data_IF_403526660184
#
_entry.id   IF_403526660184
#
_cell.length_a   1.000
_cell.length_b   1.000
_cell.length_c   1.000
_cell.angle_alpha   90.00
_cell.angle_beta   90.00
_cell.angle_gamma   90.00
#
_symmetry.space_group_name_H-M   'P 1'
#
loop_
_entity.id
_entity.type
_entity.pdbx_description
1 polymer ?
#
# COMPACT_ATOMS: atom_id res chain seq x y z
N UNK A 1 -0.26 -12.23 10.65
CA UNK A 1 -0.43 -10.84 9.67
C UNK A 1 -1.79 -10.73 10.61
N UNK A 2 -2.00 -9.30 10.73
CA UNK A 2 -2.96 -8.83 11.74
C UNK A 2 -4.07 -7.71 11.06
N UNK A 3 -3.62 -7.52 9.44
CA UNK A 3 -4.10 -6.27 8.80
C UNK A 3 -3.69 -6.70 7.83
N UNK A 4 -4.63 -5.99 6.44
CA UNK A 4 -4.63 -6.41 5.65
C UNK A 4 -4.96 -5.49 4.48
N UNK A 5 -4.27 -5.31 3.52
CA UNK A 5 -4.99 -3.99 1.94
C UNK A 5 -5.71 -5.03 0.87
N UNK A 6 -6.65 -4.48 0.61
CA UNK A 6 -7.59 -5.46 -0.98
C UNK A 6 -7.46 -3.90 -1.57
N UNK A 7 -7.69 -4.71 -2.96
CA UNK A 7 -7.82 -3.59 -3.88
C UNK A 7 -9.38 -3.74 -3.61
N UNK A 8 -10.28 -2.87 -4.44
CA UNK A 8 -11.33 -2.48 -4.87
C UNK A 8 -11.22 -2.86 -6.43
N UNK A 9 -11.57 -4.18 -7.05
CA UNK A 9 -11.61 -4.33 -8.26
C UNK A 9 -10.59 -4.69 -8.88
N UNK A 10 -10.38 -4.24 -9.67
CA UNK A 10 -8.57 -4.57 -10.79
C UNK A 10 -7.80 -3.58 -10.42
N UNK A 11 -6.45 -4.06 -9.21
CA UNK A 11 -5.41 -4.09 -9.54
C UNK A 11 -4.29 -3.92 -10.74
N UNK A 12 -2.70 -3.57 -10.40
CA UNK A 12 -2.16 -3.87 -11.59
C UNK A 12 -1.46 -5.34 -11.79
N UNK A 13 -2.23 -6.28 -10.84
CA UNK A 13 -1.97 -7.53 -11.12
C UNK A 13 -3.08 -8.10 -11.50
N UNK A 14 -3.94 -7.91 -11.28
CA UNK A 14 -5.46 -8.31 -12.12
C UNK A 14 -5.25 -9.00 -13.68
N UNK A 15 -5.35 -9.79 -13.80
CA UNK A 15 -5.03 -10.89 -15.37
C UNK A 15 -5.77 -9.92 -16.17
N UNK A 16 -7.60 -9.60 -16.03
CA UNK A 16 -8.48 -8.60 -16.48
C UNK A 16 -8.64 -7.65 -15.92
N UNK A 17 -8.65 -6.27 -16.59
CA UNK A 17 -9.31 -5.24 -16.00
C UNK A 17 -10.88 -4.97 -16.10
N UNK A 18 -11.19 -4.54 -14.56
CA UNK A 18 -13.14 -4.42 -14.53
C UNK A 18 -13.14 -3.85 -13.17
N UNK A 19 -14.41 -3.14 -13.25
CA UNK A 19 -14.48 -2.72 -12.03
C UNK A 19 -16.13 -3.69 -12.22
N UNK A 20 -16.58 -3.10 -10.44
CA UNK A 20 -18.10 -3.86 -9.87
C UNK A 20 -19.39 -2.97 -11.14
N UNK A 21 -18.91 -2.16 -12.12
CA UNK A 21 -19.95 -1.51 -12.79
C UNK A 21 -19.69 -0.77 -13.60
N UNK A 22 -19.41 -1.40 -14.77
CA UNK A 22 -18.60 -0.66 -16.45
C UNK A 22 -19.98 -0.76 -17.55
N UNK A 23 -21.27 -0.42 -16.29
CA UNK A 23 -22.36 0.04 -17.49
C UNK A 23 -22.37 1.52 -17.47
N UNK A 24 -22.41 2.22 -18.37
CA UNK A 24 -22.17 3.86 -18.57
C UNK A 24 -23.10 4.82 -18.43
N UNK A 25 -23.32 5.41 -17.49
CA UNK A 25 -24.79 6.35 -16.97
C UNK A 25 -25.60 5.47 -15.70
N UNK A 26 -24.98 4.16 -15.08
CA UNK A 26 -26.01 3.52 -14.40
C UNK A 26 -25.40 4.27 -13.22
N UNK A 27 -25.83 5.50 -13.00
CA UNK A 27 -25.37 5.98 -11.65
C UNK A 27 -26.09 5.65 -10.42
N UNK A 28 -27.46 4.48 -10.44
CA UNK A 28 -28.30 4.24 -9.55
C UNK A 28 -27.26 2.56 -9.09
N UNK A 29 -26.05 2.47 -10.04
CA UNK A 29 -25.31 1.50 -9.31
C UNK A 29 -26.39 -0.18 -9.66
N UNK A 30 -27.62 -0.01 -10.14
CA UNK A 30 -28.44 -1.15 -10.70
C UNK A 30 -27.95 -2.20 -11.01
N UNK A 31 -26.85 -2.32 -12.05
CA UNK A 31 -25.99 -3.73 -12.24
C UNK A 31 -24.56 -3.82 -11.58
N UNK A 32 -24.48 -2.76 -10.41
CA UNK A 32 -23.08 -3.23 -9.47
C UNK A 32 -23.34 -4.59 -9.16
N UNK A 33 -21.86 -5.27 -9.30
CA UNK A 33 -21.67 -7.04 -9.10
C UNK A 33 -20.15 -6.99 -8.64
N UNK A 34 -19.82 -8.06 -7.83
CA UNK A 34 -18.79 -8.35 -6.75
C UNK A 34 -18.38 -9.89 -7.63
N UNK A 35 -18.74 -10.29 -8.81
CA UNK A 35 -19.01 -11.80 -9.12
C UNK A 35 -17.79 -12.28 -9.50
N UNK A 36 -16.42 -11.32 -9.87
CA UNK A 36 -15.45 -11.35 -10.19
C UNK A 36 -14.64 -11.70 -9.00
N UNK A 37 -14.93 -10.96 -7.99
CA UNK A 37 -13.78 -11.29 -6.61
C UNK A 37 -14.23 -12.54 -5.99
N UNK A 38 -15.63 -12.66 -6.29
CA UNK A 38 -16.52 -14.23 -5.83
C UNK A 38 -15.47 -15.33 -5.87
N UNK A 39 -14.65 -15.32 -7.18
CA UNK A 39 -13.55 -16.22 -7.73
C UNK A 39 -12.50 -16.38 -7.35
N UNK A 40 -12.41 -15.13 -6.91
CA UNK A 40 -10.79 -14.89 -6.82
C UNK A 40 -10.27 -14.16 -5.40
N UNK A 41 -10.51 -12.81 -5.14
CA UNK A 41 -10.38 -12.26 -4.11
C UNK A 41 -10.63 -12.70 -2.48
N UNK A 42 -12.40 -12.69 -3.02
CA UNK A 42 -12.94 -13.15 -1.48
C UNK A 42 -12.71 -14.62 -1.33
N UNK A 43 -12.02 -15.50 -1.67
CA UNK A 43 -11.76 -16.67 -1.55
C UNK A 43 -10.56 -16.54 -0.39
N UNK A 44 -9.75 -16.26 -1.26
CA UNK A 44 -8.01 -15.74 -0.52
C UNK A 44 -8.11 -14.79 0.74
N UNK A 45 -8.97 -14.15 0.79
CA UNK A 45 -9.32 -13.48 2.25
C UNK A 45 -10.01 -14.22 3.02
N UNK A 46 -11.64 -14.72 2.82
CA UNK A 46 -11.41 -16.29 3.43
C UNK A 46 -10.82 -17.10 4.16
N UNK A 47 -9.47 -17.71 2.99
CA UNK A 47 -8.54 -18.88 3.40
C UNK A 47 -7.67 -17.90 4.69
N UNK A 48 -7.41 -16.50 4.52
CA UNK A 48 -6.26 -15.73 5.57
C UNK A 48 -7.40 -15.54 6.86
N UNK A 49 -8.51 -15.60 6.64
CA UNK A 49 -9.29 -15.31 7.80
C UNK A 49 -9.94 -16.83 8.54
N UNK A 50 -9.80 -17.88 8.11
CA UNK A 50 -9.46 -18.89 8.69
C UNK A 50 -8.40 -18.99 9.82
N UNK A 51 -7.77 -18.79 9.08
CA UNK A 51 -5.99 -18.84 10.46
C UNK A 51 -5.97 -17.90 11.25
N UNK A 52 -6.48 -16.76 11.09
CA UNK A 52 -6.36 -15.39 11.78
C UNK A 52 -7.96 -14.96 11.61
N UNK A 53 -9.28 -15.01 12.62
CA UNK A 53 -10.83 -14.63 12.57
C UNK A 53 -10.43 -12.83 12.92
N UNK A 54 -9.50 -12.72 13.49
CA UNK A 54 -9.32 -11.15 13.56
C UNK A 54 -8.74 -10.45 12.82
N UNK A 55 -8.27 -11.14 11.91
CA UNK A 55 -7.51 -10.18 10.23
C UNK A 55 -8.48 -8.99 10.11
N UNK A 56 -7.97 -8.30 10.08
CA UNK A 56 -8.87 -6.56 9.49
C UNK A 56 -8.63 -6.08 8.03
N UNK A 57 -9.39 -6.21 7.44
CA UNK A 57 -9.37 -5.74 6.27
C UNK A 57 -9.87 -4.12 5.80
N UNK A 58 -8.89 -3.50 5.05
CA UNK A 58 -8.87 -2.36 4.42
C UNK A 58 -8.68 -2.50 2.79
N UNK A 59 -9.78 -1.60 2.36
CA UNK A 59 -9.36 -1.46 0.73
C UNK A 59 -8.66 -0.16 0.09
N UNK A 60 -8.86 -0.22 -1.06
CA UNK A 60 -8.67 1.16 -1.42
C UNK A 60 -8.65 0.76 -3.42
N UNK A 61 -9.64 1.50 -4.42
CA UNK A 61 -9.47 1.50 -5.57
C UNK A 61 -8.35 1.88 -6.13
N UNK A 62 -7.65 1.02 -6.95
CA UNK A 62 -7.02 1.88 -8.38
C UNK A 62 -7.13 2.46 -9.55
N UNK A 63 -8.57 2.14 -10.09
CA UNK A 63 -9.21 2.96 -10.51
C UNK A 63 -11.11 2.84 -10.30
N UNK A 64 -11.45 4.05 -10.55
CA UNK A 64 -13.18 3.96 -10.21
C UNK A 64 -13.28 3.22 -11.65
N UNK A 65 -14.91 2.73 -11.58
CA UNK A 65 -15.57 2.70 -12.93
C UNK A 65 -14.76 3.51 -14.58
N UNK A 66 -14.54 2.78 -15.32
CA UNK A 66 -13.59 3.65 -16.14
C UNK A 66 -14.61 4.48 -17.00
N UNK A 67 -16.05 4.47 -17.13
CA UNK A 67 -17.21 5.30 -17.63
C UNK A 67 -17.00 6.68 -16.75
N UNK A 68 -16.70 6.75 -15.50
CA UNK A 68 -16.21 7.80 -14.59
C UNK A 68 -15.22 8.97 -14.51
N UNK A 69 -14.36 8.55 -15.86
CA UNK A 69 -13.28 9.28 -16.22
C UNK A 69 -13.48 9.63 -17.57
N UNK A 70 -12.74 11.32 -17.54
CA UNK A 70 -12.74 11.76 -18.88
C UNK A 70 -12.19 10.87 -19.48
N UNK A 71 -11.43 9.83 -19.90
CA UNK A 71 -10.73 9.20 -20.66
C UNK A 71 -11.33 8.12 -21.28
N UNK A 72 -12.38 7.16 -20.22
CA UNK A 72 -12.81 6.38 -20.38
C UNK A 72 -12.33 4.76 -20.15
N UNK A 73 -10.94 5.03 -19.56
CA UNK A 73 -9.87 4.13 -19.74
C UNK A 73 -9.60 3.83 -18.72
N UNK A 74 -9.06 2.57 -18.16
CA UNK A 74 -8.47 2.27 -16.90
C UNK A 74 -7.46 2.85 -16.31
N UNK A 75 -6.35 2.72 -17.68
CA UNK A 75 -4.75 3.29 -16.92
C UNK A 75 -4.77 5.13 -17.32
N UNK A 76 -3.77 5.30 -16.90
CA UNK A 76 -3.76 6.80 -16.82
C UNK A 76 -2.52 7.76 -17.82
N UNK A 77 -1.85 6.43 -18.01
CA UNK A 77 -0.88 6.73 -18.81
C UNK A 77 -0.33 5.50 -19.92
N UNK A 78 -0.21 6.05 -21.44
CA UNK A 78 0.03 5.05 -22.51
C UNK A 78 1.32 4.10 -22.42
N UNK A 79 1.13 2.74 -23.01
CA UNK A 79 2.40 2.37 -22.42
C UNK A 79 3.28 2.07 -23.74
N UNK A 80 2.84 2.46 -24.55
CA UNK A 80 3.45 2.99 -25.89
C UNK A 80 4.21 3.98 -26.03
N UNK A 81 3.92 4.96 -25.48
CA UNK A 81 4.41 6.73 -25.18
C UNK A 81 5.54 6.14 -24.31
N UNK A 82 5.11 5.32 -23.35
CA UNK A 82 6.32 5.29 -21.56
C UNK A 82 7.72 4.05 -22.67
N UNK A 83 6.92 3.48 -23.17
CA UNK A 83 8.41 2.56 -23.69
C UNK A 83 9.09 3.28 -25.14
N UNK A 84 8.38 4.22 -25.79
CA UNK A 84 9.10 5.15 -26.49
C UNK A 84 10.25 6.06 -25.79
N UNK A 85 9.53 6.77 -24.60
CA UNK A 85 10.26 7.80 -23.47
C UNK A 85 11.66 7.24 -23.26
N UNK A 86 11.32 5.89 -22.57
CA UNK A 86 12.28 5.14 -22.12
C UNK A 86 13.52 4.51 -23.36
N UNK A 87 13.07 4.42 -24.36
CA UNK A 87 13.77 4.03 -25.53
C UNK A 87 14.93 4.90 -26.18
N UNK A 88 14.25 5.71 -25.98
CA UNK A 88 15.05 7.22 -26.19
C UNK A 88 16.36 7.88 -25.26
N UNK A 89 15.99 7.69 -23.71
CA UNK A 89 16.61 7.85 -23.04
C UNK A 89 17.72 6.95 -22.86
N UNK A 90 18.00 5.45 -23.22
CA UNK A 90 18.94 4.87 -23.16
C UNK A 90 19.89 5.07 -24.19
N UNK A 91 21.10 4.55 -23.43
CA UNK A 91 22.05 4.40 -24.05
C UNK A 91 22.68 3.37 -24.99
N UNK A 92 23.84 3.49 -25.62
CA UNK A 92 23.65 2.20 -26.81
C UNK A 92 24.05 0.96 -25.94
N UNK A 93 23.36 0.24 -26.33
CA UNK A 93 23.77 -1.16 -25.42
C UNK A 93 23.01 -1.68 -24.41
N UNK A 94 21.86 -0.02 -23.93
CA UNK A 94 21.20 -1.04 -22.85
C UNK A 94 19.59 -1.29 -23.30
N UNK A 95 19.20 -2.05 -22.19
CA UNK A 95 17.79 -2.58 -22.83
C UNK A 95 17.20 -1.47 -21.72
N UNK A 96 15.92 -2.01 -21.88
CA UNK A 96 14.59 -1.41 -20.75
C UNK A 96 13.73 -3.13 -20.78
N UNK A 97 13.31 -2.81 -19.64
CA UNK A 97 11.76 -4.04 -19.45
C UNK A 97 10.85 -3.79 -20.42
N UNK A 98 10.60 -2.71 -20.68
CA UNK A 98 9.52 -1.77 -21.13
C UNK A 98 9.24 -2.65 -22.43
N UNK A 99 10.61 -3.35 -23.47
CA UNK A 99 10.62 -3.82 -24.77
C UNK A 99 9.51 -5.14 -24.99
N UNK A 100 9.13 -5.37 -23.84
CA UNK A 100 8.23 -7.04 -23.67
C UNK A 100 6.59 -6.19 -23.59
N UNK A 101 6.49 -4.69 -22.99
CA UNK A 101 4.96 -4.68 -22.25
C UNK A 101 4.23 -4.69 -23.28
N UNK A 102 2.62 -4.63 -23.10
CA UNK A 102 1.50 -5.06 -23.46
C UNK A 102 1.08 -3.89 -23.78
N UNK A 103 0.56 -3.28 -25.07
CA UNK A 103 -0.12 -2.23 -25.29
C UNK A 103 -1.19 -2.31 -24.24
N UNK A 104 -1.51 -0.84 -23.63
CA UNK A 104 -2.40 -0.75 -22.31
C UNK A 104 -3.96 -0.47 -23.16
N UNK A 105 -3.77 0.04 -24.29
CA UNK A 105 -4.80 0.66 -25.35
C UNK A 105 -5.30 1.75 -24.90
N UNK A 106 -4.25 2.51 -24.66
CA UNK A 106 -5.05 4.29 -24.04
C UNK A 106 -3.97 4.96 -25.13
N UNK A 107 -4.91 5.75 -26.01
CA UNK A 107 -4.60 6.69 -26.77
C UNK A 107 -3.65 7.70 -26.29
N UNK A 108 -2.58 8.30 -26.81
CA UNK A 108 -1.56 9.21 -26.20
C UNK A 108 -2.07 10.51 -25.45
N UNK A 109 -2.80 11.19 -27.13
CA UNK A 109 -3.85 12.28 -26.44
C UNK A 109 -4.81 12.40 -25.61
N UNK A 110 -4.94 11.11 -24.87
CA UNK A 110 -5.81 10.58 -23.62
C UNK A 110 -5.19 10.79 -22.07
N UNK A 111 -4.06 11.09 -22.25
CA UNK A 111 -3.21 10.77 -21.05
C UNK A 111 -3.13 11.95 -19.90
N UNK A 112 -3.52 11.17 -18.97
CA UNK A 112 -3.87 12.32 -17.60
C UNK A 112 -2.07 12.11 -16.79
N UNK A 113 -1.98 13.30 -16.08
CA UNK A 113 -0.79 13.62 -15.19
C UNK A 113 -1.09 13.92 -14.43
N UNK A 114 -0.19 14.25 -12.94
CA UNK A 114 -0.10 14.21 -11.91
C UNK A 114 -0.39 16.15 -12.03
N UNK A 115 -1.55 16.30 -10.36
CA UNK A 115 -1.90 17.57 -10.43
C UNK A 115 -3.19 17.68 -11.61
N UNK A 116 -3.69 17.06 -11.86
CA UNK A 116 -4.95 16.64 -13.13
C UNK A 116 -5.84 15.98 -12.82
N UNK A 117 -7.17 16.11 -11.98
CA UNK A 117 -8.13 15.43 -12.28
C UNK A 117 -8.73 14.86 -13.25
N UNK A 118 -8.43 13.08 -13.35
CA UNK A 118 -8.72 12.14 -14.71
C UNK A 118 -10.22 11.85 -13.99
N UNK A 119 -10.82 11.42 -13.09
CA UNK A 119 -11.79 11.69 -12.71
C UNK A 119 -13.16 13.23 -13.09
N UNK A 120 -14.30 12.29 -13.43
CA UNK A 120 -15.51 13.52 -13.85
C UNK A 120 -15.78 14.40 -12.48
N UNK A 121 -15.31 15.51 -12.66
CA UNK A 121 -15.92 16.40 -11.37
C UNK A 121 -17.24 16.56 -11.09
N UNK A 122 -18.12 16.28 -11.50
CA UNK A 122 -19.46 16.48 -11.69
C UNK A 122 -20.07 15.69 -11.03
N UNK A 123 -21.30 16.45 -9.99
CA UNK A 123 -22.20 15.74 -8.63
C UNK A 123 -23.00 14.49 -9.00
N UNK A 124 -23.11 13.85 -10.31
CA UNK A 124 -23.62 12.90 -10.52
C UNK A 124 -22.59 11.84 -10.17
N UNK A 125 -21.59 11.50 -10.93
CA UNK A 125 -21.00 11.16 -10.87
C UNK A 125 -19.56 10.85 -9.54
N UNK A 126 -19.63 11.55 -8.70
CA UNK A 126 -19.36 11.99 -7.07
C UNK A 126 -20.56 11.28 -6.62
N UNK A 127 -21.76 10.89 -6.65
CA UNK A 127 -23.11 10.66 -6.09
C UNK A 127 -22.60 8.94 -6.38
N UNK A 128 -22.83 8.77 -7.14
CA UNK A 128 -22.37 7.04 -7.91
C UNK A 128 -21.23 6.50 -6.89
N UNK A 129 -20.26 7.31 -7.42
CA UNK A 129 -18.94 6.58 -6.54
C UNK A 129 -18.96 6.53 -5.47
N UNK A 130 -19.41 7.61 -4.95
CA UNK A 130 -19.68 7.14 -2.97
C UNK A 130 -20.74 5.91 -3.25
N UNK A 131 -22.07 5.60 -3.83
CA UNK A 131 -22.50 4.73 -3.67
C UNK A 131 -21.91 3.53 -4.04
N UNK A 132 -21.12 3.20 -5.18
CA UNK A 132 -20.12 2.36 -5.34
C UNK A 132 -19.65 1.81 -3.90
N UNK A 133 -18.86 2.58 -3.60
CA UNK A 133 -18.06 2.19 -2.23
C UNK A 133 -19.44 1.92 -1.58
N UNK A 134 -20.27 2.35 -1.27
CA UNK A 134 -21.29 2.29 0.07
C UNK A 134 -21.71 0.51 -0.59
N UNK A 135 -21.76 0.50 -2.01
CA UNK A 135 -22.39 -0.90 -2.49
C UNK A 135 -21.02 -2.25 -2.42
N UNK A 136 -19.99 -1.69 -2.31
CA UNK A 136 -18.94 -2.65 -1.99
C UNK A 136 -18.90 -3.04 -0.70
N UNK A 137 -18.89 -1.86 0.44
CA UNK A 137 -19.00 -2.64 2.04
C UNK A 137 -20.01 -3.82 2.22
N UNK A 138 -21.11 -3.35 1.40
CA UNK A 138 -22.37 -4.10 1.65
C UNK A 138 -21.98 -5.55 1.46
N UNK A 139 -22.25 -5.43 -0.22
CA UNK A 139 -21.60 -6.74 -0.39
C UNK A 139 -20.38 -7.46 -0.29
N UNK A 140 -19.20 -7.25 0.93
CA UNK A 140 -18.54 -7.93 1.29
C UNK A 140 -18.35 -8.30 2.24
N UNK A 141 -19.39 -7.37 3.29
CA UNK A 141 -19.97 -7.67 4.94
C UNK A 141 -20.96 -8.64 4.40
N UNK A 142 -21.79 -8.99 3.12
CA UNK A 142 -22.82 -10.40 3.06
C UNK A 142 -21.77 -11.56 2.78
N UNK A 143 -20.71 -11.47 2.57
CA UNK A 143 -19.69 -12.50 2.37
C UNK A 143 -18.49 -12.85 3.92
N UNK A 144 -18.91 -11.80 4.71
CA UNK A 144 -18.42 -12.59 6.27
C UNK A 144 -17.10 -11.99 5.75
N UNK A 145 -16.88 -10.52 5.30
CA UNK A 145 -15.64 -9.50 5.02
C UNK A 145 -16.09 -8.10 5.72
N UNK A 146 -15.79 -7.66 7.09
CA UNK A 146 -15.76 -6.73 7.22
C UNK A 146 -14.89 -5.62 6.97
N UNK A 147 -15.10 -4.60 5.91
CA UNK A 147 -13.98 -3.30 5.74
C UNK A 147 -13.82 -2.11 6.66
N UNK A 148 -13.17 -2.16 7.52
CA UNK A 148 -13.28 -1.40 8.62
C UNK A 148 -13.04 0.24 7.93
N UNK A 149 -12.02 0.15 7.36
CA UNK A 149 -11.41 1.14 6.77
C UNK A 149 -11.34 1.47 5.24
N UNK A 150 -11.62 2.43 4.41
CA UNK A 150 -11.17 2.69 3.15
C UNK A 150 -9.84 3.95 2.66
N UNK A 151 -9.13 3.74 1.61
CA UNK A 151 -8.71 5.11 1.20
C UNK A 151 -9.21 5.73 -0.46
N UNK A 152 -9.56 6.61 -0.41
CA UNK A 152 -10.10 7.00 -1.58
C UNK A 152 -10.11 6.65 -3.20
N UNK A 153 -8.32 6.79 -2.96
CA UNK A 153 -7.58 5.97 -4.06
C UNK A 153 -6.47 6.09 -4.08
N UNK A 154 -5.90 4.41 -4.99
CA UNK A 154 -4.40 4.39 -4.82
C UNK A 154 -3.83 5.07 -5.71
N UNK A 155 -2.09 5.45 -5.47
CA UNK A 155 -1.84 6.80 -6.19
C UNK A 155 -2.08 7.42 -6.35
N UNK A 156 -3.22 8.36 -5.43
CA UNK A 156 -3.89 9.64 -6.05
C UNK A 156 -2.85 10.36 -7.13
N UNK A 157 -1.69 10.88 -6.79
CA UNK A 157 -0.95 11.62 -7.35
C UNK A 157 0.13 11.00 -8.07
N UNK A 158 0.00 10.11 -8.46
CA UNK A 158 1.01 9.15 -9.64
C UNK A 158 0.01 8.60 -10.58
N UNK A 159 0.29 9.25 -12.40
CA UNK A 159 -0.51 8.68 -13.17
C UNK A 159 0.52 7.25 -13.78
N UNK A 160 -0.04 5.93 -13.78
CA UNK A 160 0.24 4.66 -13.96
C UNK A 160 -0.14 3.73 -15.52
N UNK A 161 0.23 3.26 -15.86
CA UNK A 161 0.32 2.24 -17.04
C UNK A 161 -0.92 1.63 -17.14
N UNK A 162 -1.14 1.27 -15.65
CA UNK A 162 -2.01 0.14 -15.42
C UNK A 162 -3.36 0.59 -14.77
N UNK A 163 -4.32 -0.12 -14.08
CA UNK A 163 -5.65 0.83 -13.63
C UNK A 163 -5.34 1.87 -12.42
N UNK A 164 -5.59 2.91 -12.77
CA UNK A 164 -5.33 4.30 -12.26
C UNK A 164 -5.74 5.07 -12.40
N UNK A 165 -5.96 6.18 -11.36
CA UNK A 165 -6.79 7.76 -11.60
C UNK A 165 -6.15 8.54 -10.53
N UNK A 166 -5.62 9.95 -11.71
CA UNK A 166 -4.90 10.77 -10.84
C UNK A 166 -6.16 12.03 -10.49
N UNK A 167 -6.22 12.23 -9.08
CA UNK A 167 -6.81 13.38 -8.62
C UNK A 167 -5.91 14.72 -7.93
N UNK A 168 -6.53 15.92 -8.01
CA UNK A 168 -6.01 16.80 -7.70
C UNK A 168 -6.37 16.66 -5.95
N UNK A 169 -5.52 17.60 -5.05
CA UNK A 169 -5.84 17.47 -3.52
C UNK A 169 -7.16 18.12 -3.36
N UNK A 170 -7.53 18.91 -4.21
CA UNK A 170 -9.08 19.75 -4.31
C UNK A 170 -9.98 18.67 -5.04
N UNK A 171 -10.21 18.00 -5.86
CA UNK A 171 -11.01 16.97 -6.19
C UNK A 171 -11.16 16.21 -5.14
N UNK A 172 -10.23 15.62 -4.58
CA UNK A 172 -10.59 14.62 -3.77
C UNK A 172 -10.82 15.17 -2.62
N UNK A 173 -10.79 16.53 -2.07
CA UNK A 173 -11.08 17.29 -0.54
C UNK A 173 -12.96 17.66 -0.98
N UNK A 174 -13.68 17.74 -2.60
CA UNK A 174 -14.75 17.67 -3.05
C UNK A 174 -15.34 16.19 -2.81
N UNK A 175 -14.83 15.71 -3.05
CA UNK A 175 -15.01 13.81 -2.88
C UNK A 175 -15.70 13.76 -1.59
N UNK A 176 -13.95 13.40 -0.69
CA UNK A 176 -14.01 13.55 0.71
C UNK A 176 -15.62 13.97 1.18
N UNK A 177 -15.39 15.10 1.25
CA UNK A 177 -15.80 16.22 2.11
C UNK A 177 -17.75 15.74 2.23
N UNK A 178 -18.18 15.94 0.83
CA UNK A 178 -19.60 16.21 0.02
C UNK A 178 -20.04 14.89 -0.07
N UNK A 179 -19.81 14.00 -0.64
CA UNK A 179 -19.81 12.66 -0.63
C UNK A 179 -19.38 11.27 -0.13
N UNK A 180 -18.32 11.34 -0.18
CA UNK A 180 -17.52 9.41 0.76
C UNK A 180 -17.39 10.07 1.72
N UNK A 181 -17.09 11.36 2.92
CA UNK A 181 -16.99 11.07 4.03
C UNK A 181 -18.45 10.98 4.61
N UNK A 182 -19.51 11.54 4.57
CA UNK A 182 -20.88 10.97 4.76
C UNK A 182 -21.13 9.73 4.60
N UNK A 183 -21.12 9.36 3.38
CA UNK A 183 -21.16 7.65 2.94
C UNK A 183 -20.52 7.17 4.34
N UNK A 184 -19.22 6.94 4.16
CA UNK A 184 -18.32 6.10 5.28
C UNK A 184 -18.90 6.23 6.86
N UNK A 185 -19.14 7.75 7.05
CA UNK A 185 -19.45 7.83 8.56
C UNK A 185 -20.90 6.81 9.00
N UNK A 186 -21.73 6.89 8.10
CA UNK A 186 -22.99 6.27 7.97
C UNK A 186 -22.75 4.57 8.40
N UNK A 187 -21.84 4.29 7.30
CA UNK A 187 -21.33 2.70 7.07
C UNK A 187 -20.45 2.76 8.66
N UNK A 188 -20.29 3.31 9.28
CA UNK A 188 -19.39 2.98 10.17
C UNK A 188 -18.06 2.98 9.74
N UNK A 189 -17.58 2.55 8.42
CA UNK A 189 -16.01 2.69 8.23
C UNK A 189 -15.51 3.84 8.21
N UNK A 190 -13.87 3.51 8.62
CA UNK A 190 -13.04 4.30 8.50
C UNK A 190 -12.51 5.34 7.36
N UNK A 191 -12.02 6.66 7.22
CA UNK A 191 -11.81 6.97 5.84
C UNK A 191 -10.42 7.44 5.98
N UNK A 192 -9.29 7.22 5.41
CA UNK A 192 -7.79 7.65 5.53
C UNK A 192 -7.51 8.51 4.08
N UNK A 193 -6.67 9.53 4.43
CA UNK A 193 -6.20 10.31 2.96
C UNK A 193 -5.15 9.66 2.25
N UNK A 194 -4.88 9.11 1.48
CA UNK A 194 -4.21 7.98 0.62
C UNK A 194 -4.59 7.47 -0.63
N UNK A 195 -3.53 6.33 -1.77
CA UNK A 195 -2.62 6.45 -0.67
C UNK A 195 -1.76 7.63 -1.65
N UNK A 196 -0.52 8.59 -1.16
CA UNK A 196 0.54 9.00 -1.49
C UNK A 196 1.58 8.50 -1.98
N UNK A 197 1.98 8.87 -2.90
CA UNK A 197 3.03 7.26 -3.62
C UNK A 197 4.53 9.15 -4.07
N UNK A 198 3.70 10.07 -4.71
CA UNK A 198 4.90 11.05 -4.54
C UNK A 198 4.53 12.29 -3.11
N UNK A 199 6.22 12.46 -3.29
CA UNK A 199 5.94 13.04 -1.55
C UNK A 199 5.61 14.84 -1.87
N UNK A 200 4.52 15.01 -1.13
CA UNK A 200 4.01 16.36 -1.17
C UNK A 200 3.06 16.61 -0.04
N UNK A 201 3.47 17.25 0.85
CA UNK A 201 2.89 17.75 2.13
C UNK A 201 1.70 18.61 1.81
N UNK A 202 1.73 19.94 1.23
CA UNK A 202 0.76 20.57 0.65
C UNK A 202 -0.79 19.90 0.83
N UNK A 203 -0.98 18.70 -0.26
CA UNK A 203 -1.53 17.68 -0.31
C UNK A 203 -2.26 17.39 1.08
N UNK A 204 -2.03 16.94 1.79
CA UNK A 204 -2.17 16.69 3.13
C UNK A 204 -2.53 18.03 3.32
N UNK A 205 -2.20 19.18 3.73
CA UNK A 205 -2.87 20.15 4.00
C UNK A 205 -4.15 21.10 3.35
N UNK A 206 -3.74 20.72 2.01
CA UNK A 206 -5.46 21.08 1.13
C UNK A 206 -6.54 19.97 1.51
N UNK A 207 -6.38 18.87 2.22
CA UNK A 207 -7.76 18.02 2.55
C UNK A 207 -7.83 18.20 4.25
N UNK A 208 -6.80 18.22 4.81
CA UNK A 208 -7.16 18.65 6.10
C UNK A 208 -7.94 20.22 6.47
N UNK A 209 -6.94 20.98 5.81
CA UNK A 209 -7.59 22.50 6.47
C UNK A 209 -9.08 22.91 5.54
N UNK A 210 -9.68 21.90 4.51
CA UNK A 210 -10.72 21.97 4.62
C UNK A 210 -11.65 21.47 5.26
N UNK A 211 -12.73 22.34 6.55
CA UNK A 211 -13.53 21.72 6.97
C UNK A 211 -14.57 21.00 6.37
N UNK A 212 -15.27 20.46 5.52
CA UNK A 212 -15.81 19.54 4.68
C UNK A 212 -15.14 18.66 4.66
N UNK A 213 -14.05 18.68 4.26
CA UNK A 213 -13.26 17.06 4.43
C UNK A 213 -11.87 16.48 5.61
N UNK A 214 -12.05 17.61 6.29
CA UNK A 214 -10.65 17.23 7.38
C UNK A 214 -11.50 16.28 8.58
N UNK A 215 -12.34 16.80 8.64
CA UNK A 215 -13.35 16.25 9.94
C UNK A 215 -13.98 14.76 9.61
N UNK A 216 -13.45 14.11 8.08
CA UNK A 216 -13.64 12.91 7.92
C UNK A 216 -12.27 12.14 7.81
N UNK A 217 -11.34 12.27 8.20
CA UNK A 217 -10.22 12.03 7.42
C UNK A 217 -9.52 11.80 8.86
N UNK A 218 -9.07 10.73 9.71
CA UNK A 218 -8.56 9.89 10.67
C UNK A 218 -6.99 9.61 10.28
N UNK A 219 -6.40 9.40 9.55
CA UNK A 219 -5.29 9.09 9.01
C UNK A 219 -4.80 9.42 7.51
N UNK A 220 -3.88 9.40 7.65
CA UNK A 220 -3.05 9.24 6.02
C UNK A 220 -1.92 7.98 5.65
N UNK A 221 -1.97 7.85 4.52
CA UNK A 221 -1.45 6.91 4.08
C UNK A 221 -0.35 6.65 3.02
N UNK A 222 0.62 6.24 2.97
CA UNK A 222 2.10 6.36 2.20
C UNK A 222 2.77 5.31 1.72
N UNK A 223 3.24 5.34 0.26
CA UNK A 223 3.84 4.43 -0.01
C UNK A 223 4.64 5.10 -1.78
N UNK A 224 6.24 4.50 -1.78
CA UNK A 224 7.25 4.83 -2.55
C UNK A 224 8.10 6.35 -2.30
N UNK A 225 7.80 7.27 -2.75
CA UNK A 225 8.40 8.36 -2.54
C UNK A 225 7.52 9.13 -1.86
N UNK A 226 6.38 8.75 -1.18
CA UNK A 226 5.52 9.62 -0.43
C UNK A 226 6.06 9.26 1.04
N UNK A 227 7.10 8.59 1.18
CA UNK A 227 7.62 8.20 2.85
C UNK A 227 8.48 9.63 2.99
N UNK A 228 8.42 10.34 2.05
CA UNK A 228 10.40 11.35 2.10
C UNK A 228 8.85 12.65 2.65
N UNK A 229 7.52 12.60 2.97
CA UNK A 229 6.75 13.59 3.19
C UNK A 229 5.83 13.06 4.51
N UNK A 230 6.81 12.07 4.96
CA UNK A 230 5.96 11.36 6.45
C UNK A 230 6.33 12.02 7.33
N UNK A 231 7.75 12.46 7.49
CA UNK A 231 8.29 13.31 8.72
C UNK A 231 7.64 14.15 9.01
N UNK A 232 7.56 15.38 7.96
CA UNK A 232 6.89 16.66 8.09
C UNK A 232 5.38 16.61 8.04
N UNK A 233 4.89 15.81 7.64
CA UNK A 233 3.13 15.55 8.23
C UNK A 233 2.82 14.88 9.46
N UNK A 234 3.86 13.99 9.98
CA UNK A 234 3.87 13.80 11.09
C UNK A 234 3.77 14.47 11.98
N UNK A 235 5.21 15.21 11.90
CA UNK A 235 5.27 16.71 13.12
C UNK A 235 4.17 17.95 12.98
N UNK A 236 3.81 17.66 11.55
CA UNK A 236 2.41 18.89 11.68
C UNK A 236 0.80 18.86 12.13
N UNK A 237 0.92 16.94 12.00
CA UNK A 237 -0.66 16.53 12.41
C UNK A 237 -0.25 14.64 13.41
N UNK A 238 0.24 15.15 14.49
CA UNK A 238 0.78 14.07 14.96
C UNK A 238 -0.48 13.46 16.21
N UNK A 239 -1.38 13.97 16.19
CA UNK A 239 -2.53 13.06 16.35
C UNK A 239 -3.50 11.91 14.94
N UNK A 240 -2.81 12.39 13.90
CA UNK A 240 -3.41 11.09 12.88
C UNK A 240 -2.89 9.56 13.11
N UNK A 241 -3.39 8.84 12.36
CA UNK A 241 -2.66 7.50 12.26
C UNK A 241 -2.08 7.94 10.88
N UNK A 242 -1.18 6.98 11.01
CA UNK A 242 -0.29 7.17 9.72
C UNK A 242 0.12 5.55 9.05
N UNK A 243 -0.36 5.15 7.90
CA UNK A 243 0.08 3.73 7.20
C UNK A 243 0.90 3.55 6.12
N UNK A 244 2.18 3.30 6.40
CA UNK A 244 2.72 2.36 5.18
C UNK A 244 2.01 1.63 4.28
N UNK A 245 1.58 2.02 3.30
CA UNK A 245 0.20 1.45 2.44
C UNK A 245 0.60 -0.03 1.38
N UNK A 246 2.15 0.36 1.01
CA UNK A 246 3.19 -0.58 0.19
C UNK A 246 4.20 -0.56 0.21
N UNK A 247 4.68 -1.67 0.23
CA UNK A 247 6.42 -1.21 0.42
C UNK A 247 6.83 -1.58 -0.88
N UNK A 248 7.79 -0.80 -1.39
CA UNK A 248 8.23 -1.05 -2.58
C UNK A 248 9.22 -2.16 -2.58
N UNK A 249 9.10 -3.25 -3.67
CA UNK A 249 9.13 -4.64 -3.69
C UNK A 249 10.35 -5.09 -4.68
N UNK A 250 11.03 -4.27 -4.91
CA UNK A 250 12.45 -4.29 -5.35
C UNK A 250 12.47 -4.64 -6.98
N UNK A 251 13.68 -5.91 -6.94
CA UNK A 251 13.83 -6.59 -8.46
C UNK A 251 13.89 -7.94 -8.73
N UNK A 252 12.74 -8.74 -8.13
CA UNK A 252 12.80 -9.83 -7.99
C UNK A 252 13.40 -10.83 -7.57
N UNK A 253 15.09 -10.40 -6.96
CA UNK A 253 16.17 -11.31 -6.68
C UNK A 253 15.42 -12.19 -5.53
N UNK A 254 14.87 -11.48 -4.44
CA UNK A 254 14.66 -12.04 -3.39
C UNK A 254 15.91 -11.99 -2.21
N UNK A 255 16.75 -11.45 -2.61
CA UNK A 255 17.92 -11.89 -2.10
C UNK A 255 18.12 -10.84 -0.70
N UNK A 256 19.45 -10.77 0.16
CA UNK A 256 19.78 -9.76 1.32
C UNK A 256 19.63 -8.47 0.80
N UNK A 257 20.01 -8.00 -0.48
CA UNK A 257 19.32 -6.56 -0.78
C UNK A 257 18.58 -5.94 -0.58
N UNK A 258 17.22 -7.12 -0.80
CA UNK A 258 16.01 -6.48 -0.79
C UNK A 258 15.35 -6.60 0.29
N UNK A 259 16.08 -7.44 1.35
CA UNK A 259 15.50 -7.83 2.86
C UNK A 259 16.28 -6.51 3.27
N UNK A 260 17.37 -6.30 3.38
CA UNK A 260 18.13 -4.66 3.82
C UNK A 260 17.50 -3.68 3.70
N UNK A 261 17.10 -3.48 2.16
CA UNK A 261 16.12 -2.35 2.12
C UNK A 261 15.01 -2.79 2.56
N UNK A 262 14.21 -3.07 2.64
CA UNK A 262 12.87 -3.91 3.59
C UNK A 262 13.15 -3.25 4.93
N UNK A 263 14.44 -3.67 5.60
CA UNK A 263 14.30 -3.38 6.51
C UNK A 263 14.53 -1.74 6.78
N UNK A 264 15.67 -1.31 6.04
CA UNK A 264 15.55 0.14 6.53
C UNK A 264 14.52 1.15 6.37
N UNK A 265 13.52 0.26 5.04
CA UNK A 265 11.83 1.44 4.79
C UNK A 265 11.20 0.67 5.97
N UNK A 266 10.88 -0.25 6.75
CA UNK A 266 10.26 -0.69 8.16
C UNK A 266 10.97 0.72 9.44
N UNK A 267 12.62 0.94 9.21
CA UNK A 267 12.66 1.63 10.56
C UNK A 267 12.59 3.09 10.15
N UNK A 268 12.73 3.50 8.86
CA UNK A 268 12.11 4.90 8.16
C UNK A 268 10.61 4.88 9.11
N UNK A 269 9.60 4.04 8.64
CA UNK A 269 8.88 4.24 8.46
C UNK A 269 7.80 4.75 10.28
N UNK A 270 8.67 3.46 11.05
CA UNK A 270 8.18 3.53 12.41
C UNK A 270 8.80 4.27 13.23
N UNK A 271 10.15 4.73 12.85
CA UNK A 271 10.62 6.21 13.61
C UNK A 271 9.89 7.05 13.36
N UNK A 272 9.37 7.10 12.11
CA UNK A 272 8.49 8.18 11.68
C UNK A 272 6.81 8.29 12.10
N UNK A 273 6.40 7.44 12.98
CA UNK A 273 4.72 7.37 13.72
C UNK A 273 3.49 6.66 13.15
N UNK A 274 4.40 5.53 11.58
CA UNK A 274 3.18 4.86 10.99
C UNK A 274 3.02 3.75 12.29
N UNK A 275 1.62 3.58 12.19
CA UNK A 275 0.91 2.50 13.13
C UNK A 275 0.80 0.83 12.34
N UNK A 276 0.83 0.89 10.78
CA UNK A 276 0.55 -0.08 10.37
C UNK A 276 1.34 -0.19 8.91
N UNK A 277 2.53 -1.33 9.15
CA UNK A 277 3.23 -1.47 7.59
C UNK A 277 2.63 -2.84 7.07
N UNK A 278 2.56 -2.57 5.47
CA UNK A 278 2.46 -3.69 4.90
C UNK A 278 3.41 -4.07 3.90
N UNK A 279 3.37 -5.21 3.60
CA UNK A 279 4.22 -5.62 2.43
C UNK A 279 3.56 -5.56 0.95
N UNK A 280 3.98 -5.65 -0.42
CA UNK A 280 3.35 -5.19 -1.45
C UNK A 280 2.59 -6.84 -1.54
N UNK A 281 3.63 -7.94 -2.07
CA UNK A 281 3.89 -9.19 -2.74
C UNK A 281 3.52 -9.83 -1.60
N UNK A 282 2.58 -10.84 -0.76
CA UNK A 282 2.48 -11.59 -0.35
C UNK A 282 2.91 -12.50 -0.66
N UNK A 283 2.63 -13.32 -2.45
CA UNK A 283 3.20 -14.34 -2.77
C UNK A 283 3.40 -13.92 -4.26
N UNK A 284 4.62 -14.26 -5.29
CA UNK A 284 4.53 -14.69 -6.92
C UNK A 284 5.18 -15.46 -7.09
N UNK A 285 4.75 -15.73 -8.64
CA UNK A 285 5.40 -17.45 -8.85
C UNK A 285 7.28 -17.31 -9.34
N UNK A 286 7.65 -17.71 -9.12
CA UNK A 286 8.90 -17.85 -9.31
C UNK A 286 9.63 -16.72 -10.28
N UNK A 287 10.74 -16.00 -10.45
CA UNK A 287 11.18 -14.73 -11.12
C UNK A 287 9.74 -13.24 -11.38
N UNK A 288 8.83 -13.79 -10.32
CA UNK A 288 8.24 -12.56 -10.22
C UNK A 288 7.70 -11.25 -11.26
N UNK A 289 8.08 -11.51 -12.36
CA UNK A 289 7.28 -10.71 -13.26
C UNK A 289 5.99 -10.57 -13.75
N UNK A 290 5.69 -9.16 -13.29
CA UNK A 290 4.71 -8.75 -14.01
C UNK A 290 3.95 -8.23 -15.43
N UNK A 291 2.96 -7.98 -15.60
CA UNK A 291 2.23 -8.41 -17.10
C UNK A 291 3.25 -6.64 -18.04
N UNK A 292 3.60 -6.06 -17.00
CA UNK A 292 4.06 -4.92 -17.17
C UNK A 292 5.06 -4.93 -17.49
N UNK A 293 6.23 -6.06 -17.52
CA UNK A 293 7.64 -6.35 -17.38
C UNK A 293 8.26 -6.39 -16.62
N UNK A 294 8.51 -5.77 -15.74
CA UNK A 294 9.09 -5.86 -14.20
C UNK A 294 9.12 -6.52 -13.53
N UNK A 295 10.46 -7.28 -12.94
CA UNK A 295 10.41 -7.78 -11.38
C UNK A 295 9.96 -7.38 -10.14
N UNK A 296 9.42 -8.27 -9.71
CA UNK A 296 9.16 -8.10 -8.14
C UNK A 296 9.86 -8.91 -6.97
N UNK A 297 10.17 -8.31 -6.11
CA UNK A 297 10.08 -9.71 -5.04
C UNK A 297 8.63 -10.01 -3.92
N UNK A 298 8.59 -10.75 -3.30
CA UNK A 298 7.70 -11.41 -2.47
C UNK A 298 7.81 -11.85 -1.40
N UNK A 299 7.25 -11.91 -0.10
CA UNK A 299 7.56 -12.63 0.54
C UNK A 299 7.67 -14.11 0.68
N UNK A 300 6.84 -14.72 -0.28
CA UNK A 300 6.78 -16.01 -0.63
C UNK A 300 6.97 -16.40 -2.23
N UNK A 301 7.69 -17.60 -2.03
CA UNK A 301 7.72 -17.63 -3.76
C UNK A 301 7.78 -19.01 -4.12
N UNK A 302 6.49 -19.42 -5.51
CA UNK A 302 5.81 -20.21 -5.43
C UNK A 302 6.77 -20.83 -6.59
N UNK A 303 6.79 -22.51 -6.90
CA UNK A 303 7.47 -23.02 -7.39
C UNK A 303 6.42 -23.11 -8.67
N UNK A 304 7.18 -23.42 -10.34
CA UNK A 304 6.19 -23.29 -11.41
C UNK A 304 5.28 -24.15 -11.08
N UNK A 305 5.61 -25.34 -10.27
CA UNK A 305 4.83 -26.57 -10.39
C UNK A 305 3.25 -26.42 -9.46
N UNK A 306 3.35 -25.25 -8.73
CA UNK A 306 2.24 -24.96 -7.62
C UNK A 306 2.64 -25.83 -6.07
N UNK A 307 3.21 -26.75 -6.08
CA UNK A 307 3.23 -27.66 -5.15
C UNK A 307 4.34 -27.40 -3.51
N UNK A 308 5.25 -26.38 -4.26
CA UNK A 308 6.52 -26.09 -3.33
C UNK A 308 6.44 -24.23 -3.35
N UNK A 309 7.15 -24.42 -2.30
CA UNK A 309 7.20 -22.92 -2.10
C UNK A 309 8.70 -22.30 -0.99
N UNK A 310 8.41 -21.27 -1.13
CA UNK A 310 10.14 -20.68 -0.20
C UNK A 310 9.83 -19.45 0.41
N UNK A 311 9.96 -19.51 1.37
CA UNK A 311 9.94 -18.02 2.31
C UNK A 311 11.52 -17.12 1.51
N UNK A 312 11.21 -15.92 1.58
CA UNK A 312 12.43 -14.53 1.04
C UNK A 312 12.54 -14.19 2.70
N UNK A 313 14.15 -13.64 2.50
CA UNK A 313 14.95 -13.00 2.90
C UNK A 313 13.83 -11.85 3.50
N UNK A 314 12.55 -11.06 2.61
CA UNK A 314 12.14 -10.28 3.36
C UNK A 314 10.42 -10.57 4.19
N UNK A 315 10.53 -11.79 3.90
CA UNK A 315 9.53 -12.69 4.92
C UNK A 315 10.15 -12.48 6.18
N UNK A 316 11.38 -13.11 6.62
CA UNK A 316 12.36 -13.09 7.54
C UNK A 316 11.88 -12.09 8.09
N UNK A 317 12.42 -10.73 7.72
CA UNK A 317 12.32 -9.09 7.91
C UNK A 317 10.66 -8.39 8.76
N UNK A 318 10.11 -9.26 7.74
CA UNK A 318 8.74 -8.56 8.32
C UNK A 318 8.29 -9.64 9.63
N UNK A 319 8.43 -10.79 9.64
CA UNK A 319 8.37 -11.95 10.57
C UNK A 319 8.92 -10.94 12.17
N UNK A 320 9.93 -10.62 12.04
CA UNK A 320 11.11 -9.88 12.94
C UNK A 320 9.74 -9.08 13.59
N UNK A 321 9.12 -7.94 12.96
CA UNK A 321 8.10 -6.91 13.69
C UNK A 321 6.68 -7.87 13.77
N UNK A 322 6.50 -8.32 12.28
CA UNK A 322 4.39 -9.11 13.15
C UNK A 322 4.59 -10.23 14.36
N UNK A 323 5.64 -11.00 14.40
CA UNK A 323 5.88 -11.98 15.42
C UNK A 323 5.65 -11.70 16.85
N UNK A 324 6.77 -10.63 17.06
CA UNK A 324 7.29 -9.91 17.87
C UNK A 324 6.63 -9.34 18.74
N UNK A 325 6.11 -7.71 17.82
CA UNK A 325 5.58 -7.11 18.52
C UNK A 325 4.19 -7.20 18.03
N UNK A 326 3.66 -7.00 19.34
CA UNK A 326 2.12 -7.19 19.37
C UNK A 326 1.42 -5.64 18.96
N UNK A 327 0.16 -6.11 18.31
CA UNK A 327 -0.83 -5.09 18.43
C UNK A 327 -1.21 -4.45 19.49
N UNK A 328 -1.00 -2.80 19.02
CA UNK A 328 -0.58 -2.25 20.77
C UNK A 328 0.16 -1.96 21.23
N UNK A 329 1.24 -2.43 20.54
CA UNK A 329 2.85 -2.13 21.44
C UNK A 329 3.06 -0.43 20.95
N UNK A 330 4.21 -0.23 21.55
CA UNK A 330 4.65 1.43 21.77
C UNK A 330 5.68 1.16 21.33
N UNK A 331 6.12 1.74 20.06
CA UNK A 331 7.60 2.11 19.95
C UNK A 331 7.90 3.25 21.11
N UNK A 332 9.94 2.50 21.55
CA UNK A 332 10.10 3.73 22.42
C UNK A 332 11.57 4.22 21.91
N UNK A 333 11.87 5.68 22.05
CA UNK A 333 13.12 6.11 21.56
C UNK A 333 13.91 5.63 22.50
N UNK A 334 15.21 4.88 21.52
CA UNK A 334 16.26 4.49 21.60
C UNK A 334 17.52 5.85 21.72
N UNK A 335 18.75 5.93 22.71
CA UNK A 335 19.47 6.62 22.99
C UNK A 335 20.89 5.69 22.20
N UNK A 336 22.37 6.44 21.65
CA UNK A 336 22.90 6.23 21.27
C UNK A 336 24.06 5.97 20.42
N UNK A 337 25.17 5.02 19.99
CA UNK A 337 25.47 5.42 19.20
C UNK A 337 25.36 4.62 17.89
N UNK A 338 24.44 3.11 18.34
CA UNK A 338 23.88 2.21 17.65
C UNK A 338 22.36 2.36 16.83
N UNK A 339 22.37 3.34 15.37
CA UNK A 339 21.57 3.63 15.12
C UNK A 339 20.60 2.21 14.32
N UNK A 340 20.66 1.19 13.99
CA UNK A 340 20.26 0.01 13.31
C UNK A 340 19.67 -0.58 13.79
N UNK A 341 18.68 0.10 14.52
CA UNK A 341 17.68 -1.13 15.66
C UNK A 341 15.99 -0.38 16.12
N UNK A 342 15.48 -0.64 16.35
CA UNK A 342 13.86 -0.71 16.51
C UNK A 342 13.66 -1.07 18.02
N UNK A 343 13.16 -0.35 18.79
CA UNK A 343 12.48 -0.95 20.25
C UNK A 343 11.08 -0.90 20.40
N UNK A 344 10.76 -1.71 21.37
CA UNK A 344 8.86 -1.65 21.82
C UNK A 344 8.87 -1.88 22.79
N UNK A 345 8.00 -1.73 23.24
CA UNK A 345 7.07 -2.01 25.12
C UNK A 345 5.44 -2.76 24.47
N UNK A 346 5.89 -4.39 24.49
CA UNK A 346 4.37 -4.46 24.65
C UNK A 346 3.50 -4.37 25.52
N UNK A 347 1.96 -4.76 25.28
CA UNK A 347 0.93 -4.43 26.39
C UNK A 347 1.17 -5.71 27.76
N UNK A 348 1.66 -6.90 27.24
CA UNK A 348 2.15 -7.73 28.59
C UNK A 348 3.37 -7.15 29.26
N UNK A 349 4.22 -5.93 28.92
CA UNK A 349 5.39 -5.35 29.47
C UNK A 349 6.63 -6.25 28.88
N UNK A 350 6.60 -6.64 28.11
CA UNK A 350 7.89 -7.15 27.78
C UNK A 350 8.31 -6.43 26.21
N UNK A 351 9.55 -6.38 26.54
CA UNK A 351 10.31 -5.34 25.47
C UNK A 351 10.78 -6.11 24.79
N UNK A 352 10.67 -5.67 23.52
CA UNK A 352 11.14 -6.41 21.98
C UNK A 352 12.09 -5.18 21.49
N UNK A 353 13.45 -5.66 21.22
CA UNK A 353 14.08 -4.62 20.65
C UNK A 353 15.13 -5.79 19.22
N UNK A 354 14.94 -5.18 18.05
CA UNK A 354 15.34 -5.75 16.81
C UNK A 354 16.30 -4.85 16.40
N UNK A 355 17.55 -5.46 15.98
CA UNK A 355 18.86 -4.72 15.65
C UNK A 355 19.05 -5.56 14.31
N UNK A 356 19.29 -4.60 13.17
CA UNK A 356 20.42 -5.23 12.56
C UNK A 356 21.63 -4.89 12.03
N UNK A 357 22.54 -5.62 11.47
CA UNK A 357 23.59 -5.81 10.94
C UNK A 357 24.17 -5.95 9.51
N UNK A 358 24.35 -5.17 8.90
CA UNK A 358 24.36 -4.90 7.44
C UNK A 358 25.84 -5.11 6.85
N UNK A 359 26.69 -5.21 7.87
CA UNK A 359 28.31 -5.37 7.71
C UNK A 359 28.74 -7.11 7.19
N UNK A 360 29.43 -6.77 6.61
CA UNK A 360 30.12 -8.18 5.84
C UNK A 360 30.88 -9.16 7.09
N UNK A 361 30.79 -8.38 8.40
CA UNK A 361 31.63 -9.07 9.67
C UNK A 361 30.18 -9.15 11.22
N UNK A 362 30.78 -10.07 11.73
CA UNK A 362 29.90 -10.14 13.05
C UNK A 362 30.39 -8.78 14.15
N UNK A 363 29.23 -8.41 14.24
CA UNK A 363 29.17 -7.20 15.28
C UNK A 363 28.67 -7.20 16.52
N UNK A 364 29.49 -6.52 17.53
CA UNK A 364 28.71 -6.83 19.24
C UNK A 364 28.36 -5.44 19.52
N UNK A 365 26.95 -5.49 19.67
CA UNK A 365 25.97 -4.47 19.91
C UNK A 365 25.64 -4.47 21.89
N UNK A 366 25.81 -3.44 22.32
CA UNK A 366 25.78 -3.28 24.02
C UNK A 366 24.47 -2.24 23.81
N UNK A 367 23.41 -3.16 24.67
CA UNK A 367 22.31 -1.69 24.87
C UNK A 367 21.46 -2.45 26.58
N UNK A 368 21.02 -1.25 26.96
CA UNK A 368 20.63 -1.53 28.24
C UNK A 368 19.15 -1.33 27.99
N UNK A 369 19.05 -2.06 28.91
CA UNK A 369 16.98 -2.13 29.27
C UNK A 369 16.88 -2.03 30.73
N UNK A 370 15.76 -1.20 31.17
CA UNK A 370 15.67 -1.61 32.96
C UNK A 370 16.97 -1.43 34.08
N UNK A 371 18.19 -1.04 33.53
CA UNK A 371 19.59 -1.39 34.28
C UNK A 371 20.26 -2.28 34.35
N UNK A 372 19.86 -3.82 33.43
CA UNK A 372 20.03 -4.69 32.94
C UNK A 372 21.23 -4.22 31.33
N UNK A 373 21.92 -4.78 31.31
CA UNK A 373 22.87 -4.80 30.26
C UNK A 373 23.27 -6.45 29.32
N UNK A 374 22.71 -5.86 27.76
CA UNK A 374 22.94 -7.10 27.39
C UNK A 374 23.87 -6.70 26.16
N UNK A 375 24.85 -7.77 25.74
CA UNK A 375 26.07 -7.56 25.11
C UNK A 375 25.74 -9.27 23.40
N UNK A 376 24.90 -8.66 23.09
CA UNK A 376 24.61 -10.03 21.75
C UNK A 376 25.75 -9.51 20.96
N UNK A 377 26.33 -10.63 20.38
CA UNK A 377 26.85 -10.83 18.39
C UNK A 377 26.16 -10.77 17.81
N UNK A 378 25.52 -9.72 16.90
CA UNK A 378 24.94 -9.79 15.54
C UNK A 378 25.86 -10.84 14.41
N UNK A 379 25.22 -11.36 13.61
CA UNK A 379 25.79 -12.38 12.35
C UNK A 379 26.09 -10.85 11.64
N UNK A 380 26.90 -11.13 10.56
CA UNK A 380 26.92 -10.83 9.31
C UNK A 380 25.58 -10.00 8.86
N UNK A 381 25.26 -9.85 8.00
CA UNK A 381 23.86 -10.01 7.02
C UNK A 381 22.60 -10.41 7.59
N UNK A 382 22.46 -9.55 9.03
CA UNK A 382 21.40 -10.41 9.62
C UNK A 382 20.31 -9.39 10.42
N UNK A 383 19.36 -9.50 10.50
CA UNK A 383 18.66 -9.03 11.72
C UNK A 383 18.33 -9.99 12.55
N UNK A 384 17.93 -9.38 14.24
CA UNK A 384 17.82 -9.95 15.67
C UNK A 384 16.83 -9.46 16.02
N UNK A 385 15.83 -10.12 16.74
CA UNK A 385 15.08 -9.78 17.36
C UNK A 385 15.69 -10.42 19.24
N UNK A 386 15.21 -9.63 20.05
CA UNK A 386 15.73 -9.89 21.38
C UNK A 386 14.54 -9.21 22.40
N UNK A 387 13.81 -10.40 23.46
CA UNK A 387 12.55 -10.19 23.70
C UNK A 387 13.00 -10.49 25.09
N UNK A 388 12.59 -9.40 26.32
CA UNK A 388 13.26 -9.21 27.34
C UNK A 388 11.58 -8.92 28.86
N UNK A 389 11.76 -10.25 29.18
CA UNK A 389 10.21 -9.96 29.86
C UNK A 389 10.60 -9.76 30.96
#
# INVERSE_FOLDING_TARGET
FTICRMPVAANDFALDWYSYNENEGDFAMEKFSIAHDEQTLIPFIQAAQAYNPDLKIWASPWCPPSWMKYSKHYASRSTMKMARELKESLKEGESTYMSKVVDNGLPEDQEYHEGRDAFIQEEPYFKAYALYFSKFIDAYKAKGIDIFMVMPQNEFNSAQIFPSCCWTAKGLSRFIGQYLGPTMREKGVKLYFGTMERANTALVDTILNDAASGQYVEGVGFQWAGKDALPGIHQNYPQLKFYQTEQECGDGKNDWAGASHSWDLMKHYLKNGVNVYEYWNTSLDEGGVSRWGWSQNSLVVVAPDGKSFTYTPEYFIMKHVSHYVMPGARRIETEGSYEDLLAFINPDRSVVVIAGNNADEARTVTFRINGATYSPTLKAHSVNTFQIK
#
